data_IF_271548325018
#
_entry.id   IF_271548325018
#
_cell.length_a   1.000
_cell.length_b   1.000
_cell.length_c   1.000
_cell.angle_alpha   90.00
_cell.angle_beta   90.00
_cell.angle_gamma   90.00
#
_symmetry.space_group_name_H-M   'P 1'
#
loop_
_entity.id
_entity.type
_entity.pdbx_description
1 polymer ?
#
# COMPACT_ATOMS: atom_id res chain seq x y z
N UNK A 1 -5.47 0.55 -19.70
CA UNK A 1 -5.51 1.71 -18.72
C UNK A 1 -5.63 2.71 -19.53
N UNK A 2 -6.46 4.01 -19.01
CA UNK A 2 -6.42 5.10 -19.46
C UNK A 2 -5.08 6.15 -18.97
N UNK A 3 -5.02 6.70 -19.97
CA UNK A 3 -3.81 7.62 -18.93
C UNK A 3 -4.18 9.27 -18.86
N UNK A 4 -4.37 8.93 -17.42
CA UNK A 4 -4.79 11.22 -17.24
C UNK A 4 -3.91 11.71 -16.59
N UNK A 5 -3.74 13.16 -17.50
CA UNK A 5 -2.77 13.91 -17.05
C UNK A 5 -3.60 14.44 -16.00
N UNK A 6 -2.47 15.29 -15.27
CA UNK A 6 -2.70 16.10 -13.95
C UNK A 6 -1.63 17.24 -14.13
N UNK A 7 -2.07 18.37 -13.14
CA UNK A 7 -1.17 19.39 -13.37
C UNK A 7 -1.19 19.51 -11.79
N UNK A 8 -0.11 19.70 -11.12
CA UNK A 8 0.25 19.63 -10.04
C UNK A 8 0.87 20.60 -9.83
N UNK A 9 0.87 21.18 -8.36
CA UNK A 9 1.70 22.87 -7.85
C UNK A 9 2.42 22.28 -6.72
N UNK A 10 3.67 22.00 -6.67
CA UNK A 10 4.52 21.74 -5.52
C UNK A 10 5.74 22.62 -6.14
N UNK A 11 6.52 22.93 -4.35
CA UNK A 11 7.38 23.62 -4.26
C UNK A 11 9.12 23.93 -5.59
N UNK A 12 9.41 25.02 -5.54
CA UNK A 12 10.73 24.96 -6.13
C UNK A 12 11.94 23.82 -5.90
N UNK A 13 11.54 24.07 -4.81
CA UNK A 13 13.08 22.52 -4.21
C UNK A 13 12.32 21.06 -4.34
N UNK A 14 11.23 20.79 -3.94
CA UNK A 14 10.81 19.49 -4.31
C UNK A 14 10.89 19.01 -5.44
N UNK A 15 10.52 20.16 -6.42
CA UNK A 15 10.61 19.97 -8.07
C UNK A 15 12.49 19.70 -8.41
N UNK A 16 13.05 20.79 -8.06
CA UNK A 16 14.36 20.43 -7.74
C UNK A 16 15.26 19.29 -7.53
N UNK A 17 14.40 18.69 -6.32
CA UNK A 17 15.25 17.38 -5.49
C UNK A 17 14.38 16.42 -6.46
N UNK A 18 13.31 16.44 -7.19
CA UNK A 18 12.72 15.19 -7.58
C UNK A 18 13.08 15.07 -9.20
N UNK A 19 13.23 16.58 -9.78
CA UNK A 19 14.48 16.38 -10.99
C UNK A 19 15.64 15.88 -10.82
N UNK A 20 16.75 15.83 -9.79
CA UNK A 20 17.87 15.46 -8.98
C UNK A 20 17.41 13.93 -9.37
N UNK A 21 16.67 13.47 -8.27
CA UNK A 21 15.98 12.17 -7.91
C UNK A 21 16.23 11.19 -8.96
N UNK A 22 15.32 11.72 -10.51
CA UNK A 22 14.87 11.32 -11.44
C UNK A 22 16.30 10.92 -12.67
N UNK A 23 17.18 11.95 -12.47
CA UNK A 23 18.52 11.97 -13.21
C UNK A 23 19.43 10.86 -12.60
N UNK A 24 19.75 10.78 -11.22
CA UNK A 24 20.14 9.84 -10.70
C UNK A 24 20.18 8.64 -10.80
N UNK A 25 18.97 7.78 -11.15
CA UNK A 25 18.36 7.03 -11.24
C UNK A 25 17.90 6.50 -13.15
N UNK A 26 18.46 7.76 -14.04
CA UNK A 26 17.59 7.54 -15.21
C UNK A 26 16.26 7.37 -15.45
N UNK A 27 15.07 8.34 -14.62
CA UNK A 27 13.97 7.97 -14.91
C UNK A 27 13.18 9.22 -15.00
N UNK A 28 11.86 9.29 -15.54
CA UNK A 28 11.58 10.41 -15.79
C UNK A 28 11.03 11.32 -14.58
N UNK A 29 10.85 12.52 -14.79
CA UNK A 29 10.13 13.19 -13.08
C UNK A 29 8.48 12.56 -13.17
N UNK A 30 7.83 12.16 -14.00
CA UNK A 30 6.26 11.80 -14.06
C UNK A 30 6.77 10.32 -13.48
N UNK A 31 7.58 9.34 -13.89
CA UNK A 31 7.65 8.19 -13.46
C UNK A 31 8.50 8.09 -11.90
N UNK A 32 9.26 8.56 -11.60
CA UNK A 32 9.28 9.50 -9.91
C UNK A 32 7.88 9.38 -8.95
N UNK A 33 7.32 10.32 -9.52
CA UNK A 33 5.66 10.80 -9.08
C UNK A 33 4.77 9.60 -8.89
N UNK A 34 4.87 8.57 -10.24
CA UNK A 34 4.10 7.22 -10.03
C UNK A 34 4.85 6.08 -9.25
N UNK A 35 6.06 6.31 -9.13
CA UNK A 35 6.23 5.44 -7.87
C UNK A 35 6.54 6.11 -6.51
N UNK A 36 6.47 6.77 -6.20
CA UNK A 36 6.46 7.85 -4.93
C UNK A 36 4.70 7.69 -4.09
N UNK A 37 3.75 7.77 -5.53
CA UNK A 37 2.15 7.11 -5.15
C UNK A 37 2.15 5.71 -4.87
N UNK A 38 2.46 4.89 -5.36
CA UNK A 38 2.67 3.61 -5.23
C UNK A 38 2.94 3.33 -4.16
N UNK A 39 4.15 3.72 -3.13
CA UNK A 39 4.91 3.32 -1.83
C UNK A 39 3.98 4.22 -1.65
N UNK A 40 3.27 5.43 -1.56
CA UNK A 40 2.20 6.03 -0.69
C UNK A 40 1.13 5.35 -0.27
N UNK A 41 1.03 4.74 -1.38
CA UNK A 41 -0.31 3.63 -1.57
C UNK A 41 -0.32 2.35 -0.27
N UNK A 42 0.99 1.58 -0.67
CA UNK A 42 1.63 0.36 0.15
C UNK A 42 1.80 0.61 1.52
N UNK A 43 1.83 1.97 1.62
CA UNK A 43 2.37 2.51 3.28
C UNK A 43 1.06 2.18 3.86
N UNK A 44 -0.35 3.23 3.48
CA UNK A 44 -1.37 2.87 3.77
C UNK A 44 -1.83 2.08 3.86
N UNK A 45 -1.33 1.08 2.68
CA UNK A 45 -2.76 -0.27 3.08
C UNK A 45 -1.63 -1.26 4.07
N UNK A 46 -0.59 -0.79 4.03
CA UNK A 46 0.40 -1.86 5.59
C UNK A 46 -0.71 -1.24 6.70
N UNK A 47 -1.03 0.37 7.02
CA UNK A 47 -1.45 0.86 8.13
C UNK A 47 -2.70 0.52 8.26
N UNK A 48 -3.65 0.47 7.54
CA UNK A 48 -4.24 0.07 7.69
C UNK A 48 -4.54 -1.07 7.92
N UNK A 49 -4.36 -2.18 7.67
CA UNK A 49 -3.70 -3.78 7.81
C UNK A 49 -3.73 -3.70 9.68
N UNK A 50 -2.87 -2.86 9.59
CA UNK A 50 -2.36 -3.28 11.23
C UNK A 50 -3.11 -2.79 12.29
N UNK A 51 -4.01 -1.49 11.28
CA UNK A 51 -4.52 -0.99 12.56
C UNK A 51 -5.63 -1.43 12.82
N UNK A 52 -6.45 -2.55 11.49
CA UNK A 52 -7.53 -3.32 12.13
C UNK A 52 -7.23 -4.55 12.73
N UNK A 53 -5.53 -5.21 12.57
CA UNK A 53 -5.39 -6.43 13.14
C UNK A 53 -5.62 -5.69 14.87
N UNK A 54 -4.88 -4.76 15.13
CA UNK A 54 -5.00 -4.18 16.82
C UNK A 54 -6.33 -3.79 17.15
N UNK A 55 -7.15 -4.11 16.36
CA UNK A 55 -8.34 -3.47 16.48
C UNK A 55 -9.18 -4.44 17.01
N UNK A 56 -8.80 -5.84 15.67
CA UNK A 56 -9.55 -6.88 16.38
C UNK A 56 -8.65 -8.04 17.00
N UNK A 57 -7.82 -7.49 17.51
CA UNK A 57 -6.89 -8.28 18.40
C UNK A 57 -7.79 -8.72 19.92
N UNK A 58 -8.36 -10.27 19.80
CA UNK A 58 -8.22 -10.45 21.09
C UNK A 58 -10.07 -10.73 21.06
N UNK A 59 -10.78 -9.97 19.80
CA UNK A 59 -12.11 -10.56 19.59
C UNK A 59 -12.11 -12.11 19.18
N UNK A 60 -11.66 -12.82 19.06
CA UNK A 60 -11.78 -14.41 18.90
C UNK A 60 -11.02 -14.98 20.36
N UNK A 61 -12.40 -15.19 21.14
CA UNK A 61 -12.00 -16.60 22.49
C UNK A 61 -12.53 -18.09 22.16
N UNK A 62 -12.26 -18.51 21.19
CA UNK A 62 -13.42 -19.88 21.02
C UNK A 62 -11.69 -20.61 20.75
N UNK A 63 -10.68 -20.73 21.39
CA UNK A 63 -9.81 -21.26 21.48
C UNK A 63 -8.67 -20.95 20.25
N UNK A 64 -8.35 -22.08 20.03
CA UNK A 64 -7.38 -22.40 18.77
C UNK A 64 -7.83 -21.43 17.34
N UNK A 65 -7.86 -20.50 16.87
CA UNK A 65 -8.64 -20.16 15.45
C UNK A 65 -7.85 -21.20 14.52
N UNK A 66 -7.04 -21.31 13.98
CA UNK A 66 -6.09 -21.65 12.59
C UNK A 66 -6.72 -23.40 12.92
N UNK A 67 -7.24 -23.91 13.87
CA UNK A 67 -7.91 -25.27 14.30
C UNK A 67 -9.44 -25.09 13.97
N UNK A 68 -9.87 -23.77 14.15
CA UNK A 68 -11.53 -23.56 14.12
C UNK A 68 -11.48 -23.55 12.19
N UNK A 69 -10.38 -22.23 11.79
CA UNK A 69 -10.83 -22.51 10.65
C UNK A 69 -10.39 -23.39 9.24
N UNK A 70 -9.81 -24.59 9.64
CA UNK A 70 -9.36 -25.78 8.91
C UNK A 70 -10.58 -26.48 9.07
N UNK A 71 -10.68 -26.51 10.24
CA UNK A 71 -12.55 -27.69 10.37
C UNK A 71 -13.67 -26.81 9.42
N UNK A 72 -13.58 -25.54 9.56
CA UNK A 72 -14.75 -24.84 8.85
C UNK A 72 -14.44 -25.22 7.23
N UNK A 73 -13.08 -25.10 6.76
CA UNK A 73 -13.06 -24.81 5.50
C UNK A 73 -13.35 -27.05 4.75
N UNK A 74 -12.88 -27.70 5.94
CA UNK A 74 -13.27 -29.05 5.14
C UNK A 74 -14.64 -29.32 4.86
N UNK A 75 -15.50 -28.53 5.76
CA UNK A 75 -16.94 -28.71 5.61
C UNK A 75 -17.54 -28.28 4.14
N UNK A 76 -16.85 -27.35 3.48
CA UNK A 76 -17.04 -26.99 1.80
C UNK A 76 -16.08 -27.58 1.05
N UNK A 77 -16.01 -28.83 0.93
CA UNK A 77 -15.27 -29.86 0.37
C UNK A 77 -16.66 -30.12 -1.03
N UNK A 78 -17.15 -29.17 -1.59
CA UNK A 78 -16.58 -29.67 -2.94
C UNK A 78 -17.06 -27.85 -3.92
#
# INVERSE_FOLDING_TARGET
MGNTRTIITISEEDKRWLESYGRARGISLAEAIRRGIKKLREDEATETYRIMITKTKGLWKKGDGLKYQQRLRKEWGR
#
